data_IF_002994844890
#
_entry.id   IF_002994844890
#
_cell.length_a   1.000
_cell.length_b   1.000
_cell.length_c   1.000
_cell.angle_alpha   90.00
_cell.angle_beta   90.00
_cell.angle_gamma   90.00
#
_symmetry.space_group_name_H-M   'P 1'
#
loop_
_entity.id
_entity.type
_entity.pdbx_description
1 polymer ?
#
# COMPACT_ATOMS: atom_id res chain seq x y z
N UNK A 1 14.03 -5.99 37.21
CA UNK A 1 15.28 -5.59 36.06
C UNK A 1 15.43 -4.38 35.50
N UNK A 2 16.47 -3.80 35.38
CA UNK A 2 16.80 -2.39 34.76
C UNK A 2 15.99 -2.57 33.65
N UNK A 3 16.43 -3.49 32.44
CA UNK A 3 16.01 -3.97 31.50
C UNK A 3 13.99 -3.90 31.29
N UNK A 4 13.35 -4.29 32.26
CA UNK A 4 12.12 -4.14 32.32
C UNK A 4 11.34 -2.42 32.82
N UNK A 5 12.30 -1.55 33.33
CA UNK A 5 12.07 -0.54 33.64
C UNK A 5 12.19 0.33 31.97
N UNK A 6 13.35 0.03 31.45
CA UNK A 6 13.97 0.65 30.31
C UNK A 6 12.87 0.68 29.01
N UNK A 7 12.50 -0.59 29.38
CA UNK A 7 11.10 -1.25 27.91
C UNK A 7 9.98 -0.40 28.37
N UNK A 8 9.81 -0.24 29.43
CA UNK A 8 8.59 0.73 29.97
C UNK A 8 8.85 2.39 29.53
N UNK A 9 9.80 2.63 30.10
CA UNK A 9 9.77 4.19 29.56
C UNK A 9 9.99 4.22 28.14
N UNK A 10 10.35 3.60 27.20
CA UNK A 10 10.15 3.78 25.70
C UNK A 10 8.90 3.49 25.35
N UNK A 11 8.02 2.58 25.55
CA UNK A 11 6.80 2.27 25.85
C UNK A 11 5.76 3.80 25.96
N UNK A 12 5.98 4.35 27.37
CA UNK A 12 5.72 5.19 27.24
C UNK A 12 5.78 6.42 26.56
N UNK A 13 7.30 6.83 26.07
CA UNK A 13 7.70 7.65 25.22
C UNK A 13 7.12 7.75 24.15
N UNK A 14 6.97 6.43 23.47
CA UNK A 14 6.61 6.20 22.13
C UNK A 14 5.18 6.74 22.16
N UNK A 15 4.02 6.12 23.17
CA UNK A 15 2.73 6.26 22.72
C UNK A 15 2.98 7.69 23.28
N UNK A 16 3.22 8.90 24.07
CA UNK A 16 3.18 10.10 24.34
C UNK A 16 3.77 11.07 22.80
N UNK A 17 4.26 10.14 22.09
CA UNK A 17 5.28 11.21 20.65
C UNK A 17 3.94 9.78 19.97
N UNK A 18 2.87 9.78 19.45
CA UNK A 18 2.43 9.15 18.59
C UNK A 18 1.84 10.07 17.96
N UNK A 19 2.01 10.29 16.39
CA UNK A 19 1.51 10.94 15.66
C UNK A 19 0.14 11.01 14.92
N UNK A 20 0.11 9.98 14.74
CA UNK A 20 -0.75 8.91 14.71
C UNK A 20 -1.72 7.68 14.69
N UNK A 21 -2.97 7.82 15.09
CA UNK A 21 -3.50 6.43 15.76
C UNK A 21 -3.64 5.41 14.55
N UNK A 22 -3.63 4.07 14.46
CA UNK A 22 -3.92 2.90 14.28
C UNK A 22 -5.58 2.26 14.67
N UNK A 23 -5.94 1.88 13.39
CA UNK A 23 -7.38 1.41 14.07
C UNK A 23 -7.59 0.28 12.99
N UNK A 24 -8.03 -0.78 13.04
CA UNK A 24 -8.74 -1.68 11.94
C UNK A 24 -9.36 -1.37 10.72
N UNK A 25 -8.45 -2.51 9.76
CA UNK A 25 -8.89 -1.67 8.22
C UNK A 25 -10.29 -1.95 8.03
N UNK A 26 -11.28 -2.56 8.74
CA UNK A 26 -12.89 -2.95 8.87
C UNK A 26 -12.91 -4.59 8.69
N UNK A 27 -14.37 -4.62 8.28
CA UNK A 27 -14.75 -6.12 7.83
C UNK A 27 -14.05 -7.02 6.59
N UNK A 28 -14.00 -8.15 6.94
CA UNK A 28 -13.45 -8.68 5.56
C UNK A 28 -11.75 -8.68 5.55
N UNK A 29 -11.54 -7.95 6.41
CA UNK A 29 -9.68 -8.10 6.62
C UNK A 29 -9.13 -8.40 7.43
N UNK A 30 -7.73 -8.81 7.61
CA UNK A 30 -7.24 -9.63 9.00
C UNK A 30 -7.39 -8.59 10.24
N UNK A 31 -7.60 -8.99 11.29
CA UNK A 31 -7.86 -8.24 12.45
C UNK A 31 -6.17 -7.88 12.93
N UNK A 32 -5.04 -8.35 12.58
CA UNK A 32 -4.12 -7.66 12.79
C UNK A 32 -3.48 -6.38 11.89
N UNK A 33 -4.37 -6.20 11.00
CA UNK A 33 -3.79 -5.79 9.27
C UNK A 33 -5.04 -4.29 10.54
N UNK A 34 -4.10 -2.90 10.08
CA UNK A 34 -4.62 -1.86 11.11
C UNK A 34 -4.39 -0.50 9.94
N UNK A 35 -5.39 0.36 9.43
CA UNK A 35 -5.09 1.66 8.94
C UNK A 35 -4.13 2.58 9.68
N UNK A 36 -3.62 2.97 8.47
CA UNK A 36 -2.09 3.46 8.92
C UNK A 36 -1.15 3.16 9.54
N UNK A 37 -1.45 1.84 9.78
CA UNK A 37 -0.10 0.35 10.05
C UNK A 37 1.16 0.96 9.21
N UNK A 38 2.49 0.93 9.64
CA UNK A 38 3.39 0.75 9.04
C UNK A 38 3.88 -1.25 8.89
N UNK A 39 4.16 -1.80 8.04
CA UNK A 39 4.69 -2.80 7.97
C UNK A 39 6.00 -3.59 6.49
N UNK A 40 6.23 -4.09 6.84
CA UNK A 40 7.62 -4.39 5.97
C UNK A 40 6.35 -5.28 4.90
N UNK A 41 7.11 -5.38 3.32
CA UNK A 41 6.29 -6.30 2.68
C UNK A 41 6.15 -7.31 3.55
N UNK A 42 6.99 -8.44 4.15
CA UNK A 42 7.28 -9.59 4.72
C UNK A 42 5.93 -9.89 5.78
N UNK A 43 6.02 -8.93 6.76
CA UNK A 43 4.88 -8.54 7.89
C UNK A 43 3.72 -8.88 7.19
N UNK A 44 3.11 -7.90 6.41
CA UNK A 44 1.96 -7.73 5.10
C UNK A 44 1.78 -9.15 4.82
N UNK A 45 2.82 -10.40 4.06
CA UNK A 45 2.31 -11.23 3.56
C UNK A 45 2.29 -12.66 5.37
N UNK A 46 2.99 -12.21 6.41
CA UNK A 46 2.58 -13.06 7.33
C UNK A 46 0.86 -12.91 7.58
N UNK A 47 1.02 -11.53 8.02
CA UNK A 47 -0.85 -10.90 8.36
C UNK A 47 -2.07 -11.42 7.27
N UNK A 48 -1.82 -11.79 5.72
CA UNK A 48 -2.40 -12.65 5.03
C UNK A 48 -2.26 -14.16 4.79
N UNK A 49 -1.21 -14.50 5.83
CA UNK A 49 -0.95 -16.07 5.46
C UNK A 49 -0.18 -16.48 4.50
N UNK A 50 0.59 -15.73 3.81
CA UNK A 50 1.67 -16.01 2.50
C UNK A 50 2.72 -16.41 2.61
N UNK A 51 3.23 -15.91 3.91
CA UNK A 51 4.88 -16.28 4.88
C UNK A 51 4.53 -16.71 6.13
N UNK A 52 5.00 -18.38 6.34
CA UNK A 52 5.02 -18.61 7.90
C UNK A 52 6.07 -19.43 8.25
N UNK A 53 6.69 -20.24 8.98
CA UNK A 53 7.79 -20.88 9.50
C UNK A 53 7.94 -22.03 8.73
N UNK A 54 6.90 -22.76 8.60
CA UNK A 54 6.97 -23.87 7.48
C UNK A 54 7.00 -23.14 5.71
N UNK A 55 6.63 -22.16 5.41
CA UNK A 55 6.82 -21.73 4.37
C UNK A 55 7.23 -20.00 3.72
N UNK A 56 7.88 -20.85 2.83
CA UNK A 56 8.77 -18.64 2.61
C UNK A 56 8.09 -18.42 1.28
N UNK A 57 7.34 -17.44 1.09
CA UNK A 57 7.03 -16.89 -0.08
C UNK A 57 7.98 -16.56 -1.05
N UNK A 58 7.43 -17.34 -2.32
CA UNK A 58 8.56 -17.01 -3.57
C UNK A 58 7.66 -16.56 -4.50
N UNK A 59 8.62 -15.45 -5.08
CA UNK A 59 7.59 -14.77 -6.40
C UNK A 59 6.64 -13.80 -5.88
N UNK A 60 6.91 -12.68 -5.77
CA UNK A 60 6.74 -11.27 -7.19
C UNK A 60 7.16 -10.34 -6.70
N UNK A 61 7.99 -9.67 -7.84
CA UNK A 61 8.68 -8.39 -7.84
C UNK A 61 7.69 -7.26 -8.44
N UNK A 62 6.55 -7.64 -8.38
CA UNK A 62 5.65 -6.97 -9.43
C UNK A 62 4.91 -6.22 -7.59
N UNK A 63 4.60 -4.86 -8.05
CA UNK A 63 3.63 -4.20 -7.31
C UNK A 63 1.92 -4.28 -6.93
N UNK A 64 1.72 -5.98 -7.30
CA UNK A 64 0.54 -5.92 -7.44
C UNK A 64 0.72 -7.62 -6.75
N UNK A 65 -0.21 -8.07 -5.72
CA UNK A 65 0.10 -9.22 -5.33
C UNK A 65 -1.98 -9.90 -5.14
N UNK A 66 -2.46 -10.57 -5.85
CA UNK A 66 -3.72 -10.86 -5.61
C UNK A 66 -4.23 -12.39 -4.35
N UNK A 67 -5.10 -12.07 -3.59
CA UNK A 67 -5.24 -13.11 -2.79
C UNK A 67 -6.53 -13.80 -3.03
N UNK A 68 -6.97 -14.78 -3.39
CA UNK A 68 -8.42 -15.20 -4.29
C UNK A 68 -9.33 -15.64 -2.89
N UNK A 69 -8.66 -16.09 -2.04
CA UNK A 69 -9.62 -17.17 -0.71
C UNK A 69 -10.40 -15.51 -0.49
N UNK A 70 -9.75 -14.36 -0.33
CA UNK A 70 -10.20 -12.85 0.22
C UNK A 70 -11.16 -12.17 -0.66
N UNK A 71 -10.75 -12.68 -1.94
CA UNK A 71 -11.54 -11.80 -3.25
C UNK A 71 -10.70 -10.40 -3.40
N UNK A 72 -9.76 -10.32 -2.75
CA UNK A 72 -8.90 -8.78 -2.43
C UNK A 72 -7.36 -9.03 -3.59
N UNK A 73 -6.93 -7.66 -3.90
CA UNK A 73 -5.66 -7.44 -4.68
C UNK A 73 -4.73 -6.30 -3.81
N UNK A 74 -3.68 -6.46 -3.45
CA UNK A 74 -3.07 -5.74 -2.27
C UNK A 74 -1.78 -4.85 -3.34
N UNK A 75 -1.82 -3.68 -3.63
CA UNK A 75 -1.28 -2.58 -4.10
C UNK A 75 -0.18 -2.19 -3.35
N UNK A 76 1.54 -2.10 -3.79
CA UNK A 76 2.62 -1.80 -3.40
C UNK A 76 2.86 -0.67 -4.05
N UNK A 77 2.90 0.37 -3.38
CA UNK A 77 3.41 1.88 -3.87
C UNK A 77 4.55 2.26 -3.41
N UNK A 78 5.60 2.75 -4.20
CA UNK A 78 6.77 3.56 -3.99
C UNK A 78 6.45 5.02 -4.67
N UNK A 79 6.28 6.34 -4.13
CA UNK A 79 6.02 6.99 -4.92
C UNK A 79 7.33 7.77 -5.29
N UNK A 80 8.39 8.22 -4.53
CA UNK A 80 9.59 8.09 -5.45
C UNK A 80 10.92 7.53 -6.01
N UNK A 81 10.29 7.04 -7.06
CA UNK A 81 11.21 6.13 -7.97
C UNK A 81 12.55 6.66 -8.13
N UNK A 82 13.31 7.23 -7.04
CA UNK A 82 14.48 7.42 -7.27
C UNK A 82 15.54 6.27 -7.70
N UNK A 83 15.85 5.79 -8.90
CA UNK A 83 17.55 6.22 -8.79
C UNK A 83 17.58 6.29 -10.68
N UNK A 84 18.76 6.97 -10.42
CA UNK A 84 20.10 7.42 -11.59
C UNK A 84 19.73 7.07 -13.35
N UNK A 85 18.74 6.97 -13.96
CA UNK A 85 18.48 6.83 -15.52
C UNK A 85 17.37 7.28 -15.99
N UNK A 86 16.34 8.19 -15.55
CA UNK A 86 15.49 8.41 -15.78
C UNK A 86 15.29 9.65 -16.62
N UNK A 87 14.64 10.38 -18.10
CA UNK A 87 14.87 11.51 -18.77
C UNK A 87 13.43 11.81 -17.94
N UNK A 88 13.47 13.06 -17.69
CA UNK A 88 12.66 14.37 -17.12
C UNK A 88 11.28 14.17 -17.22
N UNK A 89 10.95 13.26 -18.08
CA UNK A 89 9.57 13.74 -18.86
C UNK A 89 8.63 12.61 -18.61
N UNK A 90 9.07 11.42 -17.54
CA UNK A 90 8.75 10.01 -17.05
C UNK A 90 8.44 9.97 -15.86
N UNK A 91 8.27 11.49 -15.00
CA UNK A 91 7.88 10.85 -14.05
C UNK A 91 6.49 11.32 -12.82
N UNK A 92 6.20 10.03 -12.00
CA UNK A 92 5.09 9.61 -10.80
C UNK A 92 3.84 9.27 -12.07
N UNK A 93 4.08 7.87 -12.30
CA UNK A 93 2.80 6.86 -12.87
C UNK A 93 2.06 7.09 -11.71
N UNK A 94 2.27 6.72 -10.57
CA UNK A 94 1.18 6.73 -8.82
C UNK A 94 1.53 7.74 -8.15
N UNK A 95 0.94 8.59 -8.12
CA UNK A 95 0.79 9.69 -6.89
C UNK A 95 -0.59 9.70 -6.15
N UNK A 96 -0.75 11.01 -4.96
CA UNK A 96 -1.90 10.99 -4.33
C UNK A 96 -2.40 12.58 -4.94
N UNK A 97 -3.34 12.65 -5.01
CA UNK A 97 -4.10 13.34 -6.02
C UNK A 97 -4.59 14.67 -4.93
N UNK A 98 -5.15 13.93 -4.15
CA UNK A 98 -5.51 14.65 -2.87
C UNK A 98 -6.04 14.08 -1.25
N UNK A 99 -6.11 14.21 -0.50
CA UNK A 99 -6.68 13.56 0.71
C UNK A 99 -7.73 12.33 0.49
N UNK A 100 -8.79 12.26 -0.01
CA UNK A 100 -9.40 11.12 -0.90
C UNK A 100 -9.21 10.26 -1.78
N UNK A 101 -8.20 10.94 -2.74
CA UNK A 101 -7.84 10.31 -4.28
C UNK A 101 -6.59 9.84 -4.45
N UNK A 102 -6.43 8.44 -4.69
CA UNK A 102 -5.13 8.49 -5.08
C UNK A 102 -4.66 8.23 -6.92
N UNK A 103 -4.01 8.16 -7.80
CA UNK A 103 -4.02 7.73 -8.83
C UNK A 103 -2.62 6.52 -9.31
N UNK A 104 -2.95 5.69 -9.34
CA UNK A 104 -1.67 4.18 -9.78
C UNK A 104 -2.40 3.89 -11.52
N UNK A 105 -1.31 3.63 -11.89
CA UNK A 105 -0.46 2.96 -13.46
C UNK A 105 -0.47 1.87 -13.35
N UNK A 106 -1.15 0.61 -14.31
CA UNK A 106 -1.30 -0.53 -14.03
C UNK A 106 0.11 -1.15 -14.46
N UNK A 107 0.10 -2.25 -14.25
CA UNK A 107 1.28 -2.94 -15.21
C UNK A 107 0.77 -2.79 -16.47
N UNK A 108 1.97 -3.11 -17.48
CA UNK A 108 1.60 -2.79 -19.18
C UNK A 108 0.98 -3.76 -19.77
N UNK A 109 0.36 -4.83 -19.20
CA UNK A 109 -0.15 -5.52 -19.56
C UNK A 109 -1.88 -6.03 -19.55
N UNK A 110 -2.17 -5.07 -18.38
CA UNK A 110 -3.71 -5.02 -18.13
C UNK A 110 -3.91 -3.80 -19.02
N UNK A 111 -5.22 -4.59 -19.51
CA UNK A 111 -6.13 -3.48 -20.72
C UNK A 111 -8.13 -3.50 -19.96
N UNK A 112 -8.50 -2.60 -20.47
CA UNK A 112 -9.69 -2.58 -19.93
C UNK A 112 -10.75 -4.04 -20.02
N UNK A 113 -9.68 -4.68 -21.55
CA UNK A 113 -10.90 -5.97 -22.33
C UNK A 113 -10.22 -7.06 -21.76
N UNK A 114 -9.13 -7.18 -21.21
CA UNK A 114 -8.07 -8.44 -21.04
C UNK A 114 -8.22 -8.09 -19.05
N UNK A 115 -7.10 -8.30 -18.58
CA UNK A 115 -6.83 -8.60 -17.32
C UNK A 115 -7.30 -7.43 -16.52
N UNK A 116 -6.91 -5.83 -17.31
CA UNK A 116 -7.48 -5.15 -16.44
C UNK A 116 -8.99 -4.66 -15.96
N UNK A 117 -9.56 -5.42 -17.13
CA UNK A 117 -11.28 -5.91 -16.37
C UNK A 117 -11.51 -5.82 -15.08
N UNK A 118 -10.99 -6.48 -14.39
CA UNK A 118 -10.89 -6.80 -12.80
C UNK A 118 -11.07 -5.19 -11.81
N UNK A 119 -10.30 -4.23 -12.51
CA UNK A 119 -10.65 -3.31 -11.66
C UNK A 119 -12.04 -1.97 -11.68
N UNK A 120 -12.20 -2.41 -13.41
CA UNK A 120 -13.40 -1.63 -13.69
C UNK A 120 -14.88 -2.02 -13.30
N UNK A 121 -14.58 -3.77 -13.30
CA UNK A 121 -15.76 -4.42 -12.87
C UNK A 121 -15.81 -4.39 -11.49
N UNK A 122 -15.26 -3.98 -10.15
CA UNK A 122 -14.94 -3.47 -9.10
C UNK A 122 -16.90 -3.63 -8.59
N UNK A 123 -17.55 -2.79 -9.32
CA UNK A 123 -19.02 -2.71 -8.50
C UNK A 123 -19.79 -4.24 -8.69
N UNK A 124 -19.40 -4.96 -10.07
CA UNK A 124 -20.12 -6.43 -10.18
C UNK A 124 -19.28 -7.18 -9.33
N UNK A 125 -17.89 -7.52 -9.63
CA UNK A 125 -17.02 -8.40 -9.04
C UNK A 125 -16.97 -8.46 -7.74
N UNK A 126 -17.42 -7.54 -7.05
CA UNK A 126 -16.95 -7.29 -5.37
C UNK A 126 -15.32 -7.67 -5.19
N UNK A 127 -14.50 -7.24 -5.90
CA UNK A 127 -12.95 -7.17 -5.34
C UNK A 127 -12.59 -5.89 -4.82
N UNK A 128 -11.76 -6.44 -3.32
CA UNK A 128 -11.38 -5.34 -2.96
C UNK A 128 -10.27 -5.13 -3.07
N UNK A 129 -9.63 -3.91 -2.89
CA UNK A 129 -8.21 -3.35 -3.34
C UNK A 129 -7.26 -3.10 -1.85
N UNK A 130 -6.39 -3.20 -1.74
CA UNK A 130 -6.05 -2.67 -0.64
C UNK A 130 -4.46 -1.98 -0.34
N UNK A 131 -4.60 -0.88 -0.20
CA UNK A 131 -3.55 -0.01 -0.85
C UNK A 131 -2.25 0.12 0.47
N UNK A 132 -1.33 0.18 0.13
CA UNK A 132 0.10 0.18 0.87
C UNK A 132 1.34 0.90 0.30
N UNK A 133 1.50 2.30 0.93
CA UNK A 133 2.62 2.98 -0.04
C UNK A 133 3.83 3.52 1.27
N UNK A 134 4.60 4.10 0.40
CA UNK A 134 6.11 4.22 1.12
C UNK A 134 6.48 5.54 0.36
N UNK A 135 6.94 6.10 0.36
CA UNK A 135 8.02 7.40 -0.18
C UNK A 135 8.94 6.46 -0.83
N UNK A 136 10.01 6.20 -0.22
CA UNK A 136 11.10 5.96 -0.72
C UNK A 136 11.38 4.33 -0.76
N UNK A 137 12.24 3.31 -1.40
CA UNK A 137 12.41 2.28 -1.72
C UNK A 137 13.51 2.02 -0.15
N UNK A 138 14.43 2.63 0.08
CA UNK A 138 15.64 2.78 1.00
C UNK A 138 15.33 4.32 1.96
N UNK A 139 15.49 4.21 2.70
CA UNK A 139 16.05 5.04 3.98
C UNK A 139 17.13 5.71 3.91
N UNK A 140 17.25 6.37 4.18
CA UNK A 140 19.11 7.09 4.68
C UNK A 140 20.48 6.39 4.77
N UNK A 141 19.75 5.49 5.35
CA UNK A 141 20.97 4.48 5.78
C UNK A 141 20.91 3.11 5.15
N UNK A 142 20.01 3.02 3.68
CA UNK A 142 20.32 1.80 2.57
C UNK A 142 19.28 1.01 3.63
N UNK A 143 18.09 0.55 4.42
CA UNK A 143 17.70 -0.18 5.00
C UNK A 143 16.11 -0.25 3.86
N UNK A 144 15.45 -1.04 3.80
CA UNK A 144 14.31 -1.02 3.30
C UNK A 144 13.37 -0.18 3.61
N UNK A 145 12.55 0.27 3.22
CA UNK A 145 11.56 1.09 3.81
C UNK A 145 9.90 0.34 3.91
N UNK A 146 9.68 0.25 4.98
CA UNK A 146 8.35 -0.41 5.34
C UNK A 146 6.89 0.96 4.48
N UNK A 147 6.23 -0.13 4.34
CA UNK A 147 4.44 0.73 3.81
C UNK A 147 3.52 0.88 4.68
N UNK A 148 2.80 1.97 4.66
CA UNK A 148 1.67 2.46 5.39
C UNK A 148 0.81 1.87 4.84
N UNK A 149 -0.05 0.96 5.74
CA UNK A 149 -1.47 0.97 5.21
C UNK A 149 -2.61 1.61 4.74
N UNK A 150 -3.01 2.25 4.08
CA UNK A 150 -3.85 3.01 3.95
C UNK A 150 -5.31 3.16 3.23
N UNK A 151 -5.69 0.99 3.77
CA UNK A 151 -6.81 0.85 3.72
C UNK A 151 -7.42 0.59 2.31
N UNK A 152 -8.54 0.40 2.20
CA UNK A 152 -9.22 -0.30 1.05
C UNK A 152 -9.74 0.90 0.12
N UNK A 153 -9.55 0.98 -1.03
CA UNK A 153 -9.80 1.60 -2.33
C UNK A 153 -10.69 1.36 -3.18
N UNK A 154 -11.30 2.07 -3.68
CA UNK A 154 -12.59 1.71 -4.68
C UNK A 154 -12.26 2.58 -5.99
N UNK A 155 -12.62 1.88 -7.47
CA UNK A 155 -13.02 2.51 -8.48
C UNK A 155 -13.23 3.74 -8.77
N UNK A 156 -12.71 4.84 -9.39
CA UNK A 156 -13.30 5.98 -9.53
C UNK A 156 -13.46 5.73 -11.06
N UNK A 157 -12.06 5.75 -12.04
CA UNK A 157 -12.04 5.88 -13.60
C UNK A 157 -10.75 5.50 -13.55
N UNK A 158 -10.86 5.14 -15.34
CA UNK A 158 -9.65 4.97 -15.58
C UNK A 158 -9.49 5.20 -17.80
N UNK A 159 -8.13 5.78 -17.79
CA UNK A 159 -8.24 5.97 -19.04
C UNK A 159 -6.74 5.36 -19.52
N UNK A 160 -6.88 5.73 -20.44
CA UNK A 160 -5.13 5.07 -21.72
C UNK A 160 -5.81 3.17 -21.34
N UNK A 161 -5.31 2.22 -21.87
CA UNK A 161 -5.26 1.02 -22.01
C UNK A 161 -4.20 -0.24 -21.95
N UNK A 162 -2.83 0.32 -22.36
CA UNK A 162 -1.88 -0.22 -22.28
C UNK A 162 -0.59 0.49 -21.54
N UNK A 163 -0.40 0.63 -20.49
CA UNK A 163 -1.29 0.22 -19.20
C UNK A 163 -2.35 1.51 -18.73
N UNK A 164 -2.74 1.11 -17.69
CA UNK A 164 -4.20 1.72 -17.73
C UNK A 164 -3.67 2.24 -17.04
N UNK A 165 -4.16 4.22 -17.01
CA UNK A 165 -4.27 5.02 -15.83
C UNK A 165 -5.25 4.86 -14.96
N UNK A 166 -5.54 5.13 -13.92
CA UNK A 166 -6.19 4.84 -12.82
C UNK A 166 -6.51 5.37 -11.53
N UNK A 167 -7.90 6.20 -11.27
CA UNK A 167 -7.98 6.63 -10.26
C UNK A 167 -8.86 6.12 -9.23
N UNK A 168 -8.32 6.00 -7.86
CA UNK A 168 -8.84 5.35 -6.60
C UNK A 168 -9.36 6.21 -5.63
N UNK A 169 -10.47 5.77 -5.22
CA UNK A 169 -11.19 6.48 -4.17
C UNK A 169 -10.74 6.08 -2.80
N UNK A 170 -10.19 6.31 -1.73
CA UNK A 170 -9.65 6.17 -0.43
C UNK A 170 -11.08 6.13 0.40
N UNK A 171 -11.50 5.48 0.95
CA UNK A 171 -11.93 4.96 2.44
C UNK A 171 -11.82 5.93 3.69
N UNK A 172 -10.33 5.98 3.83
CA UNK A 172 -9.97 6.83 4.82
C UNK A 172 -8.92 7.92 4.29
N UNK A 173 -8.52 9.45 4.77
CA UNK A 173 -8.06 9.81 4.15
C UNK A 173 -6.62 9.73 4.30
N UNK A 174 -5.65 9.93 3.47
CA UNK A 174 -4.08 9.65 3.21
C UNK A 174 -3.57 10.68 4.55
N UNK A 175 -2.62 9.81 5.16
CA UNK A 175 -1.48 11.06 6.08
C UNK A 175 -1.19 11.80 5.75
N UNK A 176 -1.49 13.51 6.57
CA UNK A 176 -0.69 14.35 5.82
C UNK A 176 0.72 14.81 4.85
N UNK A 177 1.04 13.78 5.37
CA UNK A 177 2.63 14.21 5.37
C UNK A 177 3.12 13.39 3.86
N UNK A 178 2.01 13.01 3.50
CA UNK A 178 1.97 12.34 1.68
C UNK A 178 1.30 13.36 0.87
N UNK A 179 0.38 14.09 1.58
CA UNK A 179 0.15 14.98 0.41
C UNK A 179 1.30 16.16 0.17
N UNK A 180 1.64 16.47 -0.85
CA UNK A 180 2.68 17.80 -1.53
C UNK A 180 2.05 18.62 -1.15
N UNK A 181 2.45 19.48 -0.43
CA UNK A 181 2.25 21.09 -0.20
C UNK A 181 2.20 21.56 -1.57
N UNK A 182 1.32 22.43 -2.26
CA UNK A 182 1.45 23.18 -3.71
C UNK A 182 2.11 24.64 -3.36
#
# INVERSE_FOLDING_TARGET
PVFVAEIRELCAYLLANIATRTFAVGEGMPLALEQYGLYTREEIFAIFGRQTADRKMQGSVAGVFNIDEMNTELFFVTLNKSDKDFSATTLYDDYVVSEYQFHWKSQNTDTHRGRGARFVKQATNKKKFLLFVRENKQDGFGNTCPFYCFGLIDYISSYDDKPMSIDWKLHQPILPQFIKAI
#
